data_IF_630069244531
#
_entry.id   IF_630069244531
#
_cell.length_a   1.000
_cell.length_b   1.000
_cell.length_c   1.000
_cell.angle_alpha   90.00
_cell.angle_beta   90.00
_cell.angle_gamma   90.00
#
_symmetry.space_group_name_H-M   'P 1'
#
loop_
_entity.id
_entity.type
_entity.pdbx_description
1 polymer ?
#
# COMPACT_ATOMS: atom_id res chain seq x y z
N UNK A 1 4.27 23.53 -17.33
CA UNK A 1 3.19 24.49 -16.19
C UNK A 1 1.73 23.69 -16.26
N UNK A 2 1.41 23.53 -17.72
CA UNK A 2 -0.11 22.58 -17.29
C UNK A 2 -0.38 21.87 -16.67
N UNK A 3 0.41 20.83 -17.10
CA UNK A 3 0.64 19.65 -16.69
C UNK A 3 1.05 19.42 -14.82
N UNK A 4 2.18 19.71 -14.61
CA UNK A 4 2.17 20.56 -13.29
C UNK A 4 1.24 20.40 -12.58
N UNK A 5 0.75 22.03 -12.51
CA UNK A 5 -0.99 22.59 -11.98
C UNK A 5 -1.70 21.34 -11.85
N UNK A 6 -1.92 20.51 -13.02
CA UNK A 6 -3.43 19.51 -13.23
C UNK A 6 -3.14 18.46 -12.45
N UNK A 7 -1.67 17.84 -11.92
CA UNK A 7 -0.87 17.31 -11.38
C UNK A 7 -0.89 17.36 -9.72
N UNK A 8 -0.76 18.40 -9.57
CA UNK A 8 -0.54 18.76 -8.39
C UNK A 8 -2.29 19.14 -7.25
N UNK A 9 -3.12 19.42 -8.27
CA UNK A 9 -4.30 19.62 -7.94
C UNK A 9 -5.20 17.92 -7.75
N UNK A 10 -4.52 17.37 -8.70
CA UNK A 10 -5.29 15.55 -8.45
C UNK A 10 -4.34 15.40 -7.60
N UNK A 11 -3.11 15.78 -7.51
CA UNK A 11 -2.52 14.69 -6.01
C UNK A 11 -2.84 15.22 -4.69
N UNK A 12 -3.43 16.42 -4.81
CA UNK A 12 -4.30 17.14 -3.62
C UNK A 12 -5.59 16.68 -3.39
N UNK A 13 -6.51 16.58 -4.05
CA UNK A 13 -7.34 15.79 -4.49
C UNK A 13 -7.53 14.25 -3.52
N UNK A 14 -6.44 13.54 -4.63
CA UNK A 14 -6.47 12.45 -4.04
C UNK A 14 -5.69 12.17 -2.65
N UNK A 15 -4.81 13.39 -2.00
CA UNK A 15 -4.77 13.15 -0.49
C UNK A 15 -5.93 13.63 0.06
N UNK A 16 -6.74 14.46 -0.09
CA UNK A 16 -7.97 14.95 0.76
C UNK A 16 -9.45 13.67 0.78
N UNK A 17 -8.74 12.81 0.27
CA UNK A 17 -9.85 11.74 0.15
C UNK A 17 -9.87 10.53 0.50
N UNK A 18 -8.61 10.29 1.48
CA UNK A 18 -7.98 9.21 2.69
C UNK A 18 -9.27 8.79 3.22
N UNK A 19 -10.50 9.51 3.25
CA UNK A 19 -11.89 9.00 4.00
C UNK A 19 -13.05 8.01 3.46
N UNK A 20 -13.57 7.32 3.95
CA UNK A 20 -14.25 6.05 3.38
C UNK A 20 -15.39 6.99 2.54
N UNK A 21 -15.66 6.95 1.04
CA UNK A 21 -16.98 6.95 0.23
C UNK A 21 -16.57 7.51 -1.12
N UNK A 22 -15.18 7.44 -1.18
CA UNK A 22 -15.11 8.73 -3.13
C UNK A 22 -14.80 7.79 -3.96
N UNK A 23 -14.70 6.46 -4.62
CA UNK A 23 -15.19 5.61 -5.26
C UNK A 23 -15.58 6.17 -6.93
N UNK A 24 -16.86 6.72 -6.67
CA UNK A 24 -17.28 7.69 -7.92
C UNK A 24 -16.84 8.88 -8.27
N UNK A 25 -17.11 9.55 -7.35
CA UNK A 25 -16.36 10.81 -7.18
C UNK A 25 -14.94 11.27 -7.22
N UNK A 26 -13.98 10.14 -6.99
CA UNK A 26 -12.69 10.12 -7.97
C UNK A 26 -12.80 9.84 -9.70
N UNK A 27 -13.22 8.71 -9.77
CA UNK A 27 -13.87 8.94 -11.43
C UNK A 27 -13.86 10.16 -12.24
N UNK A 28 -15.31 10.93 -11.18
CA UNK A 28 -15.41 11.80 -12.04
C UNK A 28 -14.62 12.98 -12.05
N UNK A 29 -14.30 13.34 -10.78
CA UNK A 29 -13.37 14.30 -10.44
C UNK A 29 -11.98 14.04 -11.73
N UNK A 30 -11.16 12.92 -11.79
CA UNK A 30 -10.29 12.63 -13.21
C UNK A 30 -10.62 13.35 -14.28
N UNK A 31 -11.75 13.37 -14.34
CA UNK A 31 -12.17 13.93 -15.84
C UNK A 31 -12.53 15.28 -15.49
N UNK A 32 -13.49 15.58 -14.82
CA UNK A 32 -13.96 17.03 -14.85
C UNK A 32 -13.03 17.84 -14.18
N UNK A 33 -12.08 17.66 -13.58
CA UNK A 33 -10.82 18.50 -12.98
C UNK A 33 -9.54 18.74 -14.44
N UNK A 34 -9.29 17.77 -14.82
CA UNK A 34 -8.14 18.06 -16.01
C UNK A 34 -8.53 18.25 -16.90
N UNK A 35 -9.76 17.82 -17.65
CA UNK A 35 -10.02 18.41 -18.90
C UNK A 35 -10.65 19.99 -18.66
N UNK A 36 -11.45 20.84 -18.24
CA UNK A 36 -11.24 21.96 -18.34
C UNK A 36 -10.35 23.02 -17.46
N UNK A 37 -9.54 22.45 -16.45
CA UNK A 37 -8.59 23.20 -15.89
C UNK A 37 -7.21 23.20 -17.10
N UNK A 38 -7.52 22.12 -17.84
CA UNK A 38 -6.11 21.77 -18.70
C UNK A 38 -6.45 22.51 -20.27
N UNK A 39 -7.88 22.63 -20.57
CA UNK A 39 -8.29 23.68 -21.68
C UNK A 39 -7.95 24.83 -21.40
N UNK A 40 -8.71 25.43 -20.19
CA UNK A 40 -8.46 27.09 -19.64
C UNK A 40 -6.73 27.11 -19.74
N UNK A 41 -5.47 26.40 -18.88
CA UNK A 41 -4.45 26.70 -18.83
C UNK A 41 -3.97 27.08 -20.36
N UNK A 42 -3.87 25.77 -21.73
CA UNK A 42 -3.70 25.78 -22.96
C UNK A 42 -4.34 26.58 -23.75
N UNK A 43 -5.69 27.24 -23.45
CA UNK A 43 -5.45 28.48 -24.00
C UNK A 43 -5.06 29.47 -23.28
N UNK A 44 -4.87 29.86 -22.04
CA UNK A 44 -4.24 30.74 -21.63
C UNK A 44 -2.72 30.68 -22.11
N UNK A 45 -2.06 29.50 -22.21
CA UNK A 45 -1.05 29.38 -22.75
C UNK A 45 -1.07 29.68 -24.02
N UNK A 46 -1.84 29.99 -25.53
CA UNK A 46 -1.84 30.22 -26.44
C UNK A 46 -1.42 29.04 -27.14
N UNK A 47 -1.61 27.83 -26.71
CA UNK A 47 -1.20 26.65 -27.50
C UNK A 47 -1.89 26.33 -28.83
N UNK A 48 -1.52 26.09 -29.87
CA UNK A 48 -1.93 25.80 -31.42
C UNK A 48 -3.17 24.49 -30.86
N UNK A 49 -4.03 24.14 -31.41
CA UNK A 49 -4.65 23.00 -31.42
C UNK A 49 -5.51 22.92 -29.37
N UNK A 50 -5.29 23.92 -28.61
CA UNK A 50 -5.58 23.76 -27.54
C UNK A 50 -6.57 22.68 -27.26
N UNK A 51 -7.50 22.98 -27.46
CA UNK A 51 -8.84 21.70 -27.55
C UNK A 51 -8.57 20.05 -27.46
N UNK A 52 -7.80 19.92 -28.29
CA UNK A 52 -6.88 18.63 -28.62
C UNK A 52 -6.02 18.45 -27.38
N UNK A 53 -5.45 19.06 -26.72
CA UNK A 53 -4.07 19.23 -25.82
C UNK A 53 -5.29 18.91 -24.49
N UNK A 54 -6.20 19.45 -24.86
CA UNK A 54 -7.02 19.46 -23.49
C UNK A 54 -7.94 17.97 -23.09
N UNK A 55 -8.09 17.44 -24.56
CA UNK A 55 -8.56 15.98 -24.38
C UNK A 55 -7.47 14.49 -24.68
N UNK A 56 -6.56 15.20 -25.11
CA UNK A 56 -5.46 13.95 -24.86
C UNK A 56 -4.72 13.68 -23.97
N UNK A 57 -4.54 15.24 -22.91
CA UNK A 57 -3.56 14.97 -22.09
C UNK A 57 -4.53 14.59 -21.09
N UNK A 58 -5.97 14.45 -20.67
CA UNK A 58 -6.49 13.58 -19.65
C UNK A 58 -6.50 12.62 -19.85
N UNK A 59 -6.71 11.71 -21.04
CA UNK A 59 -6.85 10.63 -21.66
C UNK A 59 -5.29 9.46 -21.34
N UNK A 60 -4.64 10.48 -21.40
CA UNK A 60 -2.97 10.05 -21.47
C UNK A 60 -2.58 9.71 -20.24
N UNK A 61 -2.58 10.86 -18.97
CA UNK A 61 -3.02 10.88 -17.53
C UNK A 61 -3.59 9.77 -17.04
N UNK A 62 -4.85 9.70 -17.30
CA UNK A 62 -5.20 8.64 -16.91
C UNK A 62 -4.85 7.00 -16.65
N UNK A 63 -3.82 6.70 -17.76
CA UNK A 63 -2.96 5.54 -18.74
C UNK A 63 -1.85 5.87 -17.83
N UNK A 64 -1.01 7.15 -17.25
CA UNK A 64 0.20 7.06 -17.48
C UNK A 64 0.62 6.82 -15.60
N UNK A 65 -0.52 7.62 -14.92
CA UNK A 65 -1.06 7.51 -13.43
C UNK A 65 -1.06 5.86 -12.82
N UNK A 66 -1.72 5.40 -14.22
CA UNK A 66 -1.49 3.68 -14.02
C UNK A 66 -0.57 2.82 -13.02
N UNK A 67 0.45 3.37 -14.14
CA UNK A 67 1.73 2.99 -14.71
C UNK A 67 2.59 3.35 -13.24
N UNK A 68 2.58 4.68 -13.40
CA UNK A 68 3.40 5.25 -12.47
C UNK A 68 2.95 4.66 -10.97
N UNK A 69 1.73 4.79 -10.77
CA UNK A 69 1.49 4.00 -9.23
C UNK A 69 2.13 2.71 -9.11
N UNK A 70 2.08 1.44 -10.03
CA UNK A 70 2.40 0.71 -10.57
C UNK A 70 4.01 0.55 -9.74
N UNK A 71 4.98 1.44 -10.20
CA UNK A 71 6.31 1.80 -9.79
C UNK A 71 6.46 2.31 -8.72
N UNK A 72 5.52 2.90 -8.41
CA UNK A 72 6.34 3.89 -6.67
C UNK A 72 5.61 2.88 -5.18
N UNK A 73 6.89 2.87 -4.78
CA UNK A 73 6.50 2.28 -3.47
C UNK A 73 5.48 2.80 -2.76
N UNK A 74 4.88 1.97 -2.40
CA UNK A 74 3.53 2.52 -1.16
C UNK A 74 4.63 3.23 -0.08
N UNK A 75 4.24 4.66 0.14
CA UNK A 75 4.39 5.32 1.10
C UNK A 75 4.68 4.69 2.49
N UNK A 76 3.60 3.99 2.73
CA UNK A 76 3.48 3.75 4.45
C UNK A 76 4.62 2.17 4.54
N UNK A 77 5.36 1.47 3.68
CA UNK A 77 6.33 0.72 3.62
C UNK A 77 7.42 0.77 4.22
N UNK A 78 7.55 2.17 3.54
CA UNK A 78 8.65 3.20 3.68
C UNK A 78 9.09 4.46 4.77
N UNK A 79 8.26 4.37 5.44
CA UNK A 79 7.94 5.73 6.36
C UNK A 79 8.15 6.84 5.14
N UNK A 80 7.34 6.92 4.32
CA UNK A 80 7.35 7.96 3.67
C UNK A 80 6.24 9.14 3.69
N UNK A 81 6.27 10.37 3.98
CA UNK A 81 4.82 11.72 4.08
C UNK A 81 4.22 11.46 2.82
N UNK A 82 3.06 11.35 3.53
CA UNK A 82 1.54 11.26 2.47
C UNK A 82 1.48 11.86 1.58
N UNK A 83 2.71 13.09 1.59
CA UNK A 83 2.66 14.13 0.87
C UNK A 83 3.07 13.41 -0.49
N UNK A 84 3.62 12.40 -0.60
CA UNK A 84 4.78 11.36 -1.43
C UNK A 84 3.38 11.13 -2.54
N UNK A 85 2.50 10.32 -2.10
CA UNK A 85 1.22 10.31 -2.61
C UNK A 85 0.91 11.24 -4.12
N UNK A 86 1.51 12.62 -3.83
CA UNK A 86 1.13 13.58 -5.07
C UNK A 86 2.26 13.55 -6.41
N UNK A 87 3.20 12.97 -6.32
CA UNK A 87 4.18 12.80 -6.58
C UNK A 87 3.68 11.71 -8.08
N UNK A 88 3.22 11.08 -7.95
CA UNK A 88 3.46 10.59 -9.70
C UNK A 88 1.68 11.06 -10.33
N UNK A 89 1.00 11.74 -9.86
CA UNK A 89 0.18 12.27 -10.08
C UNK A 89 1.03 13.79 -10.76
N UNK A 90 1.62 14.68 -10.70
CA UNK A 90 2.45 15.58 -10.70
C UNK A 90 3.67 15.13 -11.92
N UNK A 91 4.20 14.06 -12.21
CA UNK A 91 4.93 13.65 -13.51
C UNK A 91 3.68 12.99 -14.11
N UNK A 92 3.11 12.05 -14.38
CA UNK A 92 1.94 11.81 -14.78
C UNK A 92 1.45 12.94 -15.46
N UNK A 93 0.98 13.69 -14.99
CA UNK A 93 0.33 14.93 -15.46
C UNK A 93 1.39 15.92 -16.29
N UNK A 94 2.57 15.86 -16.25
CA UNK A 94 3.53 16.51 -16.46
C UNK A 94 3.82 16.21 -18.06
N UNK A 95 4.12 14.98 -18.22
CA UNK A 95 4.05 14.00 -19.02
C UNK A 95 3.01 14.09 -20.39
N UNK A 96 2.18 13.83 -20.04
CA UNK A 96 1.00 13.83 -20.29
C UNK A 96 0.58 15.12 -21.39
N UNK A 97 0.08 16.06 -20.58
CA UNK A 97 0.06 17.31 -20.97
C UNK A 97 1.45 17.75 -22.13
N UNK A 98 2.58 17.52 -21.59
CA UNK A 98 4.09 17.64 -22.77
C UNK A 98 3.59 17.01 -24.07
N UNK A 99 3.64 15.51 -24.12
CA UNK A 99 3.25 14.62 -24.89
C UNK A 99 2.06 14.94 -25.51
N UNK A 100 0.90 15.39 -25.31
CA UNK A 100 -0.34 15.98 -26.13
C UNK A 100 -0.01 17.63 -26.91
N UNK A 101 0.34 18.52 -26.04
CA UNK A 101 1.09 19.37 -26.71
C UNK A 101 2.02 19.70 -28.13
N UNK A 102 2.79 18.78 -27.40
CA UNK A 102 3.90 18.41 -28.70
C UNK A 102 2.78 17.28 -30.07
N UNK A 103 2.14 16.47 -29.63
CA UNK A 103 0.96 15.64 -30.67
C UNK A 103 -0.40 17.05 -30.96
N UNK A 104 -0.63 17.82 -30.50
CA UNK A 104 -1.40 19.03 -31.24
C UNK A 104 -0.27 19.86 -31.79
N UNK A 105 0.71 19.95 -32.11
CA UNK A 105 1.88 21.08 -32.91
C UNK A 105 1.84 20.57 -34.37
N UNK A 106 1.48 21.56 -34.96
CA UNK A 106 2.11 21.59 -36.49
C UNK A 106 3.16 20.72 -36.78
N UNK A 107 4.24 20.92 -36.21
CA UNK A 107 5.64 20.14 -36.74
C UNK A 107 5.66 19.00 -36.15
N UNK A 108 4.91 18.31 -35.33
CA UNK A 108 4.69 16.95 -35.50
C UNK A 108 4.27 16.18 -36.70
N UNK A 109 5.24 15.31 -37.34
CA UNK A 109 4.27 14.60 -38.27
C UNK A 109 3.83 13.13 -38.04
N UNK A 110 3.16 12.56 -38.49
CA UNK A 110 2.32 11.36 -38.51
C UNK A 110 3.21 10.50 -37.33
N UNK A 111 3.96 10.32 -38.06
CA UNK A 111 4.92 9.01 -37.22
C UNK A 111 5.51 9.19 -36.31
N UNK A 112 5.89 10.79 -35.56
CA UNK A 112 6.31 10.79 -34.79
C UNK A 112 4.93 10.73 -33.35
N UNK A 113 4.12 11.21 -33.66
CA UNK A 113 2.48 10.92 -33.42
C UNK A 113 2.07 9.44 -33.10
N UNK A 114 2.79 8.42 -34.02
CA UNK A 114 2.20 7.24 -33.78
C UNK A 114 3.54 6.31 -32.34
N UNK A 115 4.77 7.06 -32.89
CA UNK A 115 5.63 6.59 -32.19
C UNK A 115 5.64 7.05 -31.02
N UNK A 116 4.92 8.38 -30.43
CA UNK A 116 4.76 8.69 -28.82
C UNK A 116 3.90 7.84 -28.06
N UNK A 117 2.43 7.66 -29.19
CA UNK A 117 1.97 6.85 -28.73
C UNK A 117 1.95 5.17 -28.37
N UNK A 118 2.25 4.86 -29.25
CA UNK A 118 3.07 3.22 -29.10
C UNK A 118 3.95 3.24 -27.93
N UNK A 119 4.78 4.19 -27.75
CA UNK A 119 5.88 4.23 -26.67
C UNK A 119 4.94 3.95 -25.51
N UNK A 120 4.59 5.29 -25.29
CA UNK A 120 3.27 5.15 -23.90
C UNK A 120 2.62 4.38 -23.52
N UNK A 121 1.59 3.72 -24.60
CA UNK A 121 1.01 2.41 -24.74
C UNK A 121 1.85 1.24 -24.05
N UNK A 122 3.17 1.29 -24.76
CA UNK A 122 3.58 0.05 -24.60
C UNK A 122 4.56 0.17 -23.01
N UNK A 123 5.23 1.35 -22.60
CA UNK A 123 5.24 1.56 -21.47
C UNK A 123 4.46 1.56 -20.48
N UNK A 124 3.00 1.95 -20.53
CA UNK A 124 2.25 0.91 -19.65
C UNK A 124 1.83 -0.16 -19.34
N UNK A 125 1.60 -0.71 -20.98
CA UNK A 125 1.79 -2.27 -20.51
C UNK A 125 2.80 -2.86 -20.18
N UNK A 126 4.09 -2.84 -20.04
CA UNK A 126 5.42 -3.56 -19.83
C UNK A 126 4.99 -2.96 -17.94
N UNK A 127 5.27 -1.93 -17.92
CA UNK A 127 4.82 -1.83 -16.20
C UNK A 127 3.61 -2.42 -15.34
N UNK A 128 2.40 -2.97 -15.96
CA UNK A 128 1.32 -3.37 -15.37
C UNK A 128 1.63 -4.87 -15.72
N UNK A 129 2.35 -5.30 -16.80
CA UNK A 129 2.52 -6.58 -16.28
C UNK A 129 3.89 -7.03 -15.26
N UNK A 130 4.37 -6.42 -15.22
CA UNK A 130 5.33 -6.26 -14.30
C UNK A 130 5.07 -5.76 -12.74
N UNK A 131 3.99 -5.16 -12.61
CA UNK A 131 3.10 -4.66 -11.17
C UNK A 131 3.39 -5.78 -9.87
N UNK A 132 3.26 -6.78 -10.42
CA UNK A 132 3.59 -7.98 -8.97
C UNK A 132 4.97 -8.29 -8.47
N UNK A 133 5.91 -7.98 -9.51
CA UNK A 133 7.05 -8.24 -9.20
C UNK A 133 7.55 -7.24 -8.57
N UNK A 134 7.56 -5.42 -9.21
CA UNK A 134 7.93 -4.60 -8.69
C UNK A 134 7.03 -3.99 -7.01
N UNK A 135 5.84 -5.22 -6.93
CA UNK A 135 5.51 -4.69 -5.60
C UNK A 135 5.58 -5.84 -4.68
N UNK A 136 6.22 -6.96 -4.46
CA UNK A 136 6.97 -8.20 -4.05
C UNK A 136 8.64 -7.51 -4.14
N UNK A 137 9.09 -7.02 -5.27
CA UNK A 137 10.47 -5.93 -4.74
C UNK A 137 10.54 -5.46 -3.79
N UNK A 138 9.72 -4.53 -3.84
CA UNK A 138 9.04 -3.22 -3.32
C UNK A 138 9.32 -4.01 -1.28
N UNK A 139 8.06 -4.72 -1.34
CA UNK A 139 7.90 -5.14 -0.02
C UNK A 139 9.26 -5.95 0.68
N UNK A 140 9.86 -7.15 -0.02
CA UNK A 140 11.38 -7.86 0.03
C UNK A 140 12.07 -6.33 0.93
N UNK A 141 12.02 -5.31 -0.16
CA UNK A 141 13.11 -4.27 0.17
C UNK A 141 12.42 -3.39 1.66
N UNK A 142 11.86 -3.26 1.94
CA UNK A 142 10.98 -2.83 2.97
C UNK A 142 10.91 -3.94 4.20
N UNK A 143 10.83 -5.54 4.14
CA UNK A 143 10.45 -6.47 5.25
C UNK A 143 12.50 -6.38 5.52
N UNK A 144 13.43 -6.40 4.84
CA UNK A 144 14.59 -6.45 4.98
C UNK A 144 15.33 -5.29 5.83
N UNK A 145 14.42 -3.96 5.75
CA UNK A 145 15.00 -3.05 6.50
C UNK A 145 13.96 -3.17 7.89
N UNK A 146 13.36 -3.83 8.09
CA UNK A 146 12.49 -4.36 9.17
C UNK A 146 13.81 -4.44 10.31
N UNK A 147 13.90 -4.05 11.33
CA UNK A 147 14.28 -4.39 12.35
C UNK A 147 13.54 -5.39 13.32
N UNK A 148 13.15 -6.26 13.21
CA UNK A 148 12.33 -7.36 13.91
C UNK A 148 12.49 -8.39 13.39
N UNK A 149 12.58 -9.72 14.29
CA UNK A 149 12.87 -11.08 13.24
C UNK A 149 11.26 -11.64 12.97
N UNK A 150 11.47 -11.56 11.84
CA UNK A 150 10.84 -12.11 10.63
C UNK A 150 10.48 -13.65 10.52
N UNK A 151 9.64 -14.51 11.15
CA UNK A 151 8.82 -15.47 11.16
C UNK A 151 8.01 -15.97 10.54
N UNK A 152 7.80 -17.23 10.09
CA UNK A 152 6.61 -17.99 9.28
C UNK A 152 6.36 -18.86 9.95
N UNK A 153 4.80 -19.56 9.77
CA UNK A 153 4.18 -20.62 10.21
C UNK A 153 4.42 -21.68 8.94
N UNK A 154 5.27 -22.69 10.22
CA UNK A 154 5.52 -23.58 9.21
C UNK A 154 4.77 -25.05 9.62
N UNK A 155 3.71 -24.79 9.18
CA UNK A 155 2.78 -25.87 9.75
C UNK A 155 1.37 -26.05 8.58
N UNK A 156 1.46 -27.79 8.39
CA UNK A 156 0.94 -28.57 7.05
C UNK A 156 -0.36 -28.13 7.14
N UNK A 157 -1.26 -27.95 5.83
CA UNK A 157 -2.31 -27.30 5.77
C UNK A 157 -2.69 -25.43 5.90
N UNK A 158 -1.80 -24.70 6.43
CA UNK A 158 -1.90 -23.45 6.74
C UNK A 158 -1.10 -22.92 5.21
N UNK A 159 -1.97 -22.02 4.74
CA UNK A 159 -1.09 -21.44 3.82
C UNK A 159 -0.95 -19.56 3.74
N UNK A 160 0.10 -19.52 3.47
CA UNK A 160 0.17 -17.84 3.77
C UNK A 160 -0.89 -17.21 2.70
N UNK A 161 -1.33 -16.15 3.60
CA UNK A 161 -2.37 -15.04 2.26
C UNK A 161 -1.93 -13.74 2.61
N UNK A 162 -0.89 -13.23 3.33
CA UNK A 162 -0.74 -11.79 3.49
C UNK A 162 0.11 -11.59 4.51
N UNK A 163 0.86 -10.47 3.94
CA UNK A 163 2.30 -9.85 5.04
C UNK A 163 2.11 -8.24 5.04
N UNK A 164 2.02 -7.32 6.20
CA UNK A 164 1.36 -6.42 6.20
C UNK A 164 2.22 -5.32 7.10
N UNK A 165 2.73 -4.71 6.85
CA UNK A 165 4.01 -4.08 7.82
C UNK A 165 2.78 -2.76 8.56
N UNK A 166 2.54 -3.43 9.90
CA UNK A 166 2.22 -2.19 10.80
C UNK A 166 2.81 -0.66 10.99
N UNK A 167 2.42 0.52 10.26
CA UNK A 167 3.24 1.43 11.12
C UNK A 167 1.77 2.49 11.76
N UNK A 168 2.00 2.26 12.87
CA UNK A 168 0.70 3.40 13.36
C UNK A 168 1.49 4.63 13.28
N UNK A 169 1.00 6.01 12.65
CA UNK A 169 0.58 7.47 12.87
C UNK A 169 0.23 7.91 14.18
N UNK A 170 0.59 8.74 15.00
CA UNK A 170 0.20 9.21 16.32
C UNK A 170 -0.59 8.35 17.01
N UNK A 171 -1.02 6.88 16.45
CA UNK A 171 -1.59 6.25 17.70
C UNK A 171 -0.74 6.04 19.13
N UNK A 172 -0.86 5.87 19.87
CA UNK A 172 -0.40 5.28 21.24
C UNK A 172 0.89 4.59 21.27
N UNK A 173 0.84 4.14 20.14
CA UNK A 173 1.89 2.97 20.22
C UNK A 173 2.84 3.20 18.83
N UNK A 174 4.34 4.35 19.09
CA UNK A 174 4.77 4.29 17.88
C UNK A 174 5.78 2.92 16.89
N UNK A 175 5.02 1.86 17.29
CA UNK A 175 6.19 0.70 16.82
C UNK A 175 5.60 0.13 15.53
N UNK A 176 6.81 -0.13 14.83
CA UNK A 176 6.70 -0.87 13.47
C UNK A 176 6.70 -2.40 13.85
N UNK A 177 6.10 -3.01 13.44
CA UNK A 177 5.19 -4.39 13.25
C UNK A 177 4.91 -5.05 11.86
N UNK A 178 4.63 -6.42 12.28
CA UNK A 178 4.68 -7.26 11.20
C UNK A 178 3.50 -7.60 11.05
N UNK A 179 2.02 -7.58 10.27
CA UNK A 179 1.03 -8.68 10.71
C UNK A 179 1.21 -9.76 9.38
N UNK A 180 0.75 -11.10 9.70
CA UNK A 180 1.22 -12.17 8.65
C UNK A 180 -0.26 -12.53 8.92
N UNK A 181 -1.30 -13.00 7.58
CA UNK A 181 -2.70 -13.75 7.44
C UNK A 181 -2.09 -15.07 6.77
N UNK A 182 -2.63 -16.27 7.79
CA UNK A 182 -2.31 -17.39 6.82
C UNK A 182 -4.40 -17.85 7.08
N UNK A 183 -4.78 -18.77 5.57
CA UNK A 183 -5.87 -19.74 5.53
C UNK A 183 -5.44 -21.03 6.06
N UNK A 184 -6.47 -21.72 6.12
CA UNK A 184 -6.67 -23.27 6.58
C UNK A 184 -8.00 -23.55 6.30
N UNK A 185 -8.73 -24.10 5.75
CA UNK A 185 -10.12 -24.12 5.52
C UNK A 185 -11.08 -22.92 5.91
N UNK A 186 -11.64 -23.43 6.94
CA UNK A 186 -12.17 -22.08 7.31
C UNK A 186 -11.74 -20.91 8.16
N UNK A 187 -10.52 -21.38 8.93
CA UNK A 187 -9.55 -20.92 9.81
C UNK A 187 -8.99 -19.94 9.44
N UNK A 188 -8.58 -18.53 9.37
CA UNK A 188 -7.89 -17.70 9.59
C UNK A 188 -6.97 -17.05 9.95
N UNK A 189 -6.08 -17.59 11.12
CA UNK A 189 -5.05 -17.03 12.09
C UNK A 189 -4.02 -16.01 11.44
N UNK A 190 -4.29 -14.88 12.29
CA UNK A 190 -3.19 -13.90 12.28
C UNK A 190 -2.20 -14.10 13.33
N UNK A 191 -0.90 -13.65 12.79
CA UNK A 191 0.39 -13.58 13.58
C UNK A 191 0.96 -12.31 13.31
N UNK A 192 0.93 -11.59 14.56
CA UNK A 192 0.98 -10.25 14.63
C UNK A 192 2.90 -10.23 15.39
N UNK A 193 3.53 -9.32 14.92
CA UNK A 193 4.67 -10.00 15.30
C UNK A 193 5.51 -8.29 15.58
N UNK A 194 5.91 -7.88 16.84
CA UNK A 194 6.52 -6.51 17.42
C UNK A 194 7.83 -6.67 18.06
N UNK A 195 8.56 -5.81 18.03
CA UNK A 195 9.81 -6.06 18.76
C UNK A 195 9.73 -5.95 20.40
N UNK A 196 10.00 -6.77 20.75
CA UNK A 196 10.42 -7.19 22.24
C UNK A 196 10.71 -6.18 23.35
N UNK A 197 11.22 -4.85 22.77
CA UNK A 197 12.04 -3.76 23.71
C UNK A 197 11.06 -3.11 24.18
N UNK A 198 9.90 -2.83 24.10
CA UNK A 198 8.71 -1.81 24.38
C UNK A 198 7.95 -2.38 25.41
N UNK A 199 7.48 -4.21 25.15
CA UNK A 199 6.78 -4.61 25.97
C UNK A 199 6.72 -5.82 26.33
N UNK A 200 6.01 -6.27 27.13
CA UNK A 200 5.42 -7.90 27.64
C UNK A 200 4.23 -8.15 27.10
N UNK A 201 4.36 -9.89 27.19
CA UNK A 201 3.15 -10.28 27.16
C UNK A 201 1.69 -9.78 27.69
N UNK A 202 2.40 -9.35 28.52
CA UNK A 202 0.89 -9.54 30.09
C UNK A 202 0.57 -7.62 29.06
N UNK A 203 1.58 -6.53 29.24
CA UNK A 203 0.91 -5.33 28.87
C UNK A 203 0.59 -5.25 27.79
N UNK A 204 1.22 -5.99 26.60
CA UNK A 204 0.43 -5.92 25.51
C UNK A 204 -1.08 -6.55 25.53
N UNK A 205 -1.32 -7.47 25.97
CA UNK A 205 -2.79 -8.14 26.31
C UNK A 205 -3.62 -6.91 27.17
N UNK A 206 -3.01 -6.25 27.55
CA UNK A 206 -4.11 -5.23 28.41
C UNK A 206 -4.29 -4.05 27.64
N UNK A 207 -3.28 -3.99 26.82
CA UNK A 207 -3.41 -2.52 25.91
C UNK A 207 -4.09 -2.82 24.89
N UNK A 208 -5.96 -2.59 25.09
CA UNK A 208 -6.82 -2.39 24.12
C UNK A 208 -7.23 -1.06 23.96
N UNK A 209 -7.12 -0.60 22.78
CA UNK A 209 -8.01 1.08 22.50
C UNK A 209 -9.51 0.60 23.20
N UNK A 210 -9.32 2.32 23.97
CA UNK A 210 -10.50 2.51 24.96
C UNK A 210 -12.16 2.18 24.61
N UNK A 211 -12.65 1.74 23.56
CA UNK A 211 -13.62 1.78 23.04
C UNK A 211 -13.66 0.19 23.09
N UNK A 212 -12.99 -0.70 22.84
CA UNK A 212 -13.08 -2.21 23.06
C UNK A 212 -13.09 -2.84 24.47
N UNK A 213 -14.31 -3.66 24.66
CA UNK A 213 -14.29 -4.39 26.46
C UNK A 213 -13.04 -4.93 26.40
N UNK A 214 -12.22 -4.06 27.61
CA UNK A 214 -11.23 -5.31 27.96
C UNK A 214 -12.04 -6.98 28.50
N UNK A 215 -10.96 -7.53 27.77
CA UNK A 215 -11.03 -8.73 27.44
C UNK A 215 -10.07 -9.51 28.92
N UNK A 216 -10.43 -11.11 29.58
CA UNK A 216 -9.90 -11.52 30.11
C UNK A 216 -8.61 -11.76 29.74
N UNK A 217 -7.10 -11.33 30.34
CA UNK A 217 -5.77 -11.96 30.23
C UNK A 217 -5.14 -13.34 31.34
N UNK A 218 -5.11 -13.80 30.71
CA UNK A 218 -4.28 -15.08 32.15
C UNK A 218 -3.08 -15.96 31.32
N UNK A 219 -2.20 -15.45 32.54
CA UNK A 219 -0.56 -15.65 32.41
C UNK A 219 -0.98 -17.76 32.27
N UNK A 220 -0.13 -18.16 31.18
CA UNK A 220 0.41 -19.44 31.24
C UNK A 220 1.02 -19.70 31.89
N UNK A 221 2.00 -21.46 32.18
CA UNK A 221 2.78 -22.19 32.69
C UNK A 221 4.29 -21.24 31.48
N UNK A 222 5.23 -20.62 31.48
CA UNK A 222 5.72 -20.35 30.50
C UNK A 222 6.44 -19.13 30.32
N UNK A 223 5.58 -17.79 30.79
CA UNK A 223 5.03 -16.22 30.80
C UNK A 223 4.43 -16.26 29.28
N UNK A 224 3.73 -17.07 28.76
CA UNK A 224 2.87 -16.53 27.46
C UNK A 224 1.38 -15.93 28.34
N UNK A 225 0.65 -15.29 27.63
CA UNK A 225 -0.55 -14.79 28.21
C UNK A 225 -1.73 -15.13 27.43
N UNK A 226 -2.48 -15.63 27.74
CA UNK A 226 -3.85 -15.74 26.88
C UNK A 226 -4.92 -14.59 26.73
N UNK A 227 -5.74 -14.40 25.93
CA UNK A 227 -6.71 -13.57 25.85
C UNK A 227 -8.01 -14.38 25.34
N UNK A 228 -8.94 -14.60 26.10
CA UNK A 228 -10.09 -14.99 25.65
C UNK A 228 -11.22 -13.61 25.06
N UNK A 229 -11.64 -14.02 24.02
CA UNK A 229 -12.69 -13.14 23.67
C UNK A 229 -13.77 -14.03 22.62
N UNK A 230 -15.19 -13.59 22.59
CA UNK A 230 -16.18 -13.92 22.17
C UNK A 230 -16.30 -14.33 20.74
N UNK A 231 -15.05 -13.96 20.14
CA UNK A 231 -14.98 -14.32 18.50
C UNK A 231 -13.47 -15.05 18.40
N UNK A 232 -13.01 -15.77 19.57
CA UNK A 232 -11.47 -16.60 19.24
C UNK A 232 -10.57 -16.04 20.56
N UNK A 233 -9.46 -16.67 20.15
CA UNK A 233 -8.15 -16.27 21.47
C UNK A 233 -6.98 -15.65 20.76
N UNK A 234 -6.58 -15.33 21.71
CA UNK A 234 -5.39 -14.60 21.40
C UNK A 234 -3.80 -14.62 22.18
N UNK A 235 -2.90 -15.47 21.52
CA UNK A 235 -1.73 -15.74 22.27
C UNK A 235 -0.54 -14.79 22.31
N UNK A 236 -0.47 -13.84 23.36
CA UNK A 236 0.99 -13.13 23.19
C UNK A 236 2.00 -14.27 24.05
N UNK A 237 2.99 -13.97 23.52
CA UNK A 237 4.38 -14.72 23.65
C UNK A 237 5.65 -13.98 23.52
N UNK A 238 6.61 -14.09 24.09
CA UNK A 238 8.21 -13.27 23.71
C UNK A 238 8.81 -14.76 23.42
N UNK A 239 9.41 -14.27 22.18
CA UNK A 239 10.01 -15.43 21.09
C UNK A 239 11.52 -14.97 21.46
N UNK A 240 12.90 -15.03 22.02
CA UNK A 240 14.07 -13.61 21.95
C UNK A 240 13.80 -12.09 21.92
N UNK A 241 13.98 -11.50 20.54
CA UNK A 241 13.51 -10.12 20.84
C UNK A 241 12.07 -9.78 20.03
N UNK A 242 11.67 -10.56 19.88
CA UNK A 242 10.32 -10.92 18.86
C UNK A 242 9.22 -10.77 20.29
N UNK A 243 8.35 -9.80 19.88
CA UNK A 243 6.90 -10.49 20.79
C UNK A 243 5.74 -10.73 19.85
N UNK A 244 5.28 -11.86 20.22
CA UNK A 244 3.98 -12.40 19.03
C UNK A 244 2.62 -12.65 19.75
N UNK A 245 1.58 -12.41 18.89
CA UNK A 245 0.65 -12.36 19.02
C UNK A 245 -0.21 -13.05 18.11
N UNK A 246 -0.63 -14.60 18.45
CA UNK A 246 -1.30 -15.41 17.53
C UNK A 246 -2.66 -14.84 17.62
N UNK A 247 -3.34 -15.33 16.66
CA UNK A 247 -5.01 -14.83 17.11
C UNK A 247 -5.42 -16.00 15.99
N UNK A 248 -6.42 -17.15 17.00
CA UNK A 248 -7.08 -18.30 16.42
C UNK A 248 -8.10 -18.57 16.88
N UNK A 249 -9.18 -19.41 16.91
CA UNK A 249 -10.50 -20.01 17.38
C UNK A 249 -10.12 -20.93 18.82
N UNK A 250 -9.45 -21.12 19.68
CA UNK A 250 -8.94 -22.20 20.10
C UNK A 250 -7.64 -22.21 20.70
N UNK A 251 -7.24 -22.52 22.35
CA UNK A 251 -6.24 -22.15 22.55
C UNK A 251 -5.33 -23.60 22.15
N UNK A 252 -5.58 -24.58 21.89
CA UNK A 252 -4.76 -25.76 21.35
C UNK A 252 -4.27 -24.89 19.60
N UNK A 253 -5.28 -24.54 19.03
CA UNK A 253 -4.33 -23.79 17.81
C UNK A 253 -3.55 -22.98 17.84
N UNK A 254 -4.05 -21.81 18.50
CA UNK A 254 -2.33 -20.84 18.84
C UNK A 254 -1.65 -21.10 19.50
N UNK A 255 -1.50 -22.44 20.45
CA UNK A 255 -0.56 -23.14 21.00
C UNK A 255 0.57 -23.20 19.75
N UNK A 256 -0.17 -24.45 19.11
CA UNK A 256 0.55 -25.31 17.68
C UNK A 256 0.37 -24.49 16.94
N UNK A 257 0.48 -23.21 16.75
CA UNK A 257 1.12 -21.92 15.83
C UNK A 257 2.13 -21.49 16.38
N UNK A 258 1.79 -21.37 17.82
CA UNK A 258 3.28 -20.48 18.34
C UNK A 258 4.20 -20.94 18.38
N UNK A 259 4.34 -22.98 18.50
CA UNK A 259 5.27 -23.57 18.45
C UNK A 259 6.06 -24.00 16.86
N UNK A 260 5.11 -23.40 15.87
CA UNK A 260 5.59 -24.08 14.63
C UNK A 260 6.01 -23.06 14.09
N UNK A 261 6.22 -21.67 14.20
CA UNK A 261 7.07 -20.60 14.16
C UNK A 261 8.37 -20.76 13.52
N UNK A 262 9.01 -20.42 12.65
CA UNK A 262 10.38 -20.21 12.34
C UNK A 262 10.65 -19.21 11.55
N UNK A 263 12.25 -18.63 11.70
CA UNK A 263 12.87 -17.91 10.98
C UNK A 263 12.55 -17.83 9.14
N UNK A 264 11.58 -16.71 8.62
CA UNK A 264 11.61 -16.60 7.18
C UNK A 264 12.25 -15.70 6.60
N UNK A 265 12.61 -15.44 5.34
CA UNK A 265 13.50 -14.93 4.02
C UNK A 265 12.21 -13.32 4.28
N UNK A 266 12.89 -12.19 4.14
CA UNK A 266 12.15 -11.21 3.27
C UNK A 266 11.30 -11.52 2.09
N UNK A 267 11.89 -12.28 1.01
CA UNK A 267 11.66 -12.90 -0.01
C UNK A 267 10.19 -13.80 0.23
N UNK A 268 10.43 -15.15 1.13
CA UNK A 268 9.19 -15.48 1.29
C UNK A 268 8.06 -15.20 1.91
N UNK A 269 8.01 -13.63 2.43
CA UNK A 269 7.10 -13.04 2.96
C UNK A 269 6.64 -12.05 2.40
N UNK A 270 7.23 -11.91 1.31
CA UNK A 270 7.06 -10.58 0.36
C UNK A 270 6.38 -11.21 -0.57
N UNK A 271 6.21 -12.41 -1.46
CA UNK A 271 5.39 -13.15 -2.69
C UNK A 271 4.27 -13.72 -2.18
N UNK A 272 3.00 -13.02 -2.37
CA UNK A 272 1.87 -13.82 -1.84
C UNK A 272 0.96 -14.30 -3.65
#
# INVERSE_FOLDING_TARGET
MVGTIVGAVEGAISWSASGIGIAIYHMLAMWVVPVPLGAALAYRARLPHWGVAALAGPLTFAFLIQALNALMPNPSLFDLPEACYAFPFVLAAAISYAAAAWAASDRASWLSRAAAAVAICASVVAVLQGRVAVADWYKERALENLDIPLLALDLPGYRFDYSWIIRSPGGRLDDVGLDLGYHNGDSKPSITILPAFHRTPETWCTEQPVDVPQLACRTLPGGNVLQVGDHGMSLYARQGDALIRVVGTSEAEVRTILAHLRPASPASLARV
#
